data_IF_460267532203
#
_entry.id   IF_460267532203
#
_cell.length_a   1.000
_cell.length_b   1.000
_cell.length_c   1.000
_cell.angle_alpha   90.00
_cell.angle_beta   90.00
_cell.angle_gamma   90.00
#
_symmetry.space_group_name_H-M   'P 1'
#
loop_
_entity.id
_entity.type
_entity.pdbx_description
1 polymer ?
#
# COMPACT_ATOMS: atom_id res chain seq x y z
N UNK A 1 -23.44 -2.86 24.79
CA UNK A 1 -22.26 -3.71 24.04
C UNK A 1 -22.66 -3.21 22.40
N UNK A 2 -21.10 -2.81 21.73
CA UNK A 2 -21.39 -2.67 20.38
C UNK A 2 -21.18 -3.67 19.66
N UNK A 3 -22.50 -3.55 18.84
CA UNK A 3 -23.21 -4.67 17.20
C UNK A 3 -22.88 -4.12 15.98
N UNK A 4 -22.70 -4.94 15.15
CA UNK A 4 -22.92 -4.96 13.90
C UNK A 4 -24.20 -4.32 13.22
N UNK A 5 -24.41 -3.80 12.29
CA UNK A 5 -25.94 -3.10 11.87
C UNK A 5 -26.23 -3.10 10.23
N UNK A 6 -27.27 -3.60 9.74
CA UNK A 6 -26.74 -3.56 8.53
C UNK A 6 -26.18 -4.37 7.51
N UNK A 7 -25.63 -5.12 7.76
CA UNK A 7 -24.71 -5.97 7.74
C UNK A 7 -24.55 -7.46 8.23
N UNK A 8 -24.62 -8.55 7.14
CA UNK A 8 -24.20 -9.71 7.77
C UNK A 8 -22.92 -10.33 7.29
N UNK A 9 -22.28 -10.73 7.95
CA UNK A 9 -20.81 -11.28 8.23
C UNK A 9 -20.77 -12.48 7.08
N UNK A 10 -20.17 -12.92 6.15
CA UNK A 10 -20.23 -14.27 5.65
C UNK A 10 -19.09 -14.85 6.38
N UNK A 11 -19.10 -16.00 6.19
CA UNK A 11 -18.20 -17.21 6.68
C UNK A 11 -16.93 -16.76 6.83
N UNK A 12 -16.08 -16.59 5.70
CA UNK A 12 -14.80 -16.40 5.90
C UNK A 12 -14.23 -15.28 6.84
N UNK A 13 -15.23 -14.21 6.47
CA UNK A 13 -15.22 -12.94 7.46
C UNK A 13 -15.10 -13.28 8.75
N UNK A 14 -16.15 -14.10 9.29
CA UNK A 14 -16.09 -14.34 10.18
C UNK A 14 -14.88 -15.31 11.13
N UNK A 15 -14.59 -16.40 10.26
CA UNK A 15 -13.02 -17.20 10.65
C UNK A 15 -11.82 -16.28 10.77
N UNK A 16 -11.64 -15.35 9.68
CA UNK A 16 -10.34 -14.14 9.77
C UNK A 16 -10.72 -13.47 10.68
N UNK A 17 -12.13 -13.07 11.57
CA UNK A 17 -11.96 -12.56 12.78
C UNK A 17 -11.73 -13.31 14.08
N UNK A 18 -12.41 -14.16 13.88
CA UNK A 18 -11.86 -15.01 15.23
C UNK A 18 -10.25 -15.06 14.96
N UNK A 19 -9.70 -15.73 14.20
CA UNK A 19 -8.43 -15.70 14.18
C UNK A 19 -7.34 -14.29 14.34
N UNK A 20 -8.20 -12.86 14.04
CA UNK A 20 -7.42 -11.89 14.52
C UNK A 20 -7.56 -11.17 15.57
N UNK A 21 -8.71 -11.75 16.57
CA UNK A 21 -9.13 -11.89 18.06
C UNK A 21 -7.67 -12.38 18.67
N UNK A 22 -7.29 -13.25 18.17
CA UNK A 22 -6.66 -14.18 19.21
C UNK A 22 -5.06 -13.72 18.73
N UNK A 23 -4.92 -13.12 17.45
CA UNK A 23 -3.17 -13.61 16.93
C UNK A 23 -3.33 -11.89 16.24
N UNK A 24 -1.97 -11.80 16.43
CA UNK A 24 -1.59 -11.00 15.31
C UNK A 24 -1.45 -11.21 13.90
N UNK A 25 -2.38 -10.84 13.42
CA UNK A 25 -2.81 -11.42 11.67
C UNK A 25 -2.61 -10.53 10.52
N UNK A 26 -1.97 -11.04 9.85
CA UNK A 26 -1.87 -10.40 8.20
C UNK A 26 -3.06 -10.86 7.33
N UNK A 27 -3.63 -10.31 7.10
CA UNK A 27 -5.11 -10.62 6.06
C UNK A 27 -4.65 -10.31 5.12
N UNK A 28 -4.88 -11.27 3.83
CA UNK A 28 -4.94 -11.25 2.51
C UNK A 28 -5.93 -11.83 1.66
N UNK A 29 -6.45 -10.54 1.24
CA UNK A 29 -7.86 -10.92 0.60
C UNK A 29 -7.88 -10.07 -0.84
N UNK A 30 -8.52 -10.78 -1.94
CA UNK A 30 -9.02 -9.46 -3.30
C UNK A 30 -9.83 -8.33 -2.96
N UNK A 31 -9.03 -7.55 -3.81
CA UNK A 31 -9.75 -6.20 -3.57
C UNK A 31 -11.50 -6.36 -3.66
N UNK A 32 -12.35 -5.40 -3.16
CA UNK A 32 -13.97 -5.48 -3.04
C UNK A 32 -14.12 -6.36 -2.21
N UNK A 33 -13.63 -7.48 -1.27
CA UNK A 33 -13.90 -8.64 -0.96
C UNK A 33 -13.86 -8.43 0.88
N UNK A 34 -14.34 -7.11 1.18
CA UNK A 34 -14.87 -6.76 2.81
C UNK A 34 -13.73 -6.67 3.36
N UNK A 35 -12.49 -6.53 3.03
CA UNK A 35 -11.37 -6.17 4.25
C UNK A 35 -11.89 -5.01 5.67
N UNK A 36 -11.99 -4.08 5.22
CA UNK A 36 -12.84 -3.56 6.11
C UNK A 36 -13.85 -3.78 6.79
N UNK A 37 -14.68 -4.38 6.13
CA UNK A 37 -15.75 -5.16 7.51
C UNK A 37 -15.20 -6.07 7.84
N UNK A 38 -14.20 -7.19 8.09
CA UNK A 38 -13.25 -7.75 8.68
C UNK A 38 -12.55 -6.47 9.83
N UNK A 39 -11.46 -5.76 9.90
CA UNK A 39 -11.58 -4.84 10.59
C UNK A 39 -12.49 -4.16 11.25
N UNK A 40 -13.73 -4.42 10.76
CA UNK A 40 -14.65 -3.53 12.07
C UNK A 40 -15.16 -4.58 13.02
N UNK A 41 -15.53 -6.14 12.19
CA UNK A 41 -16.07 -6.97 13.13
C UNK A 41 -14.78 -7.37 14.51
N UNK A 42 -13.57 -7.48 13.87
CA UNK A 42 -12.25 -7.66 15.06
C UNK A 42 -12.53 -6.23 16.05
N UNK A 43 -12.91 -4.87 15.70
CA UNK A 43 -13.23 -3.84 16.25
C UNK A 43 -14.45 -3.84 17.26
N UNK A 44 -15.30 -4.44 17.12
CA UNK A 44 -16.40 -4.89 17.74
C UNK A 44 -16.37 -5.81 18.72
N UNK A 45 -15.39 -7.12 18.60
CA UNK A 45 -15.02 -8.01 19.69
C UNK A 45 -13.98 -7.70 20.73
N UNK A 46 -13.34 -7.02 19.98
CA UNK A 46 -12.10 -6.26 21.09
C UNK A 46 -12.77 -5.30 22.09
N UNK A 47 -13.48 -3.96 21.40
CA UNK A 47 -14.34 -3.05 22.45
C UNK A 47 -15.11 -3.82 23.18
N UNK A 48 -15.94 -5.30 23.15
CA UNK A 48 -16.80 -6.00 24.16
C UNK A 48 -16.11 -6.77 24.86
N UNK A 49 -14.73 -6.73 24.19
CA UNK A 49 -14.12 -8.01 25.33
C UNK A 49 -13.40 -6.91 26.43
N UNK A 50 -12.48 -5.63 26.05
CA UNK A 50 -11.74 -4.78 26.88
C UNK A 50 -12.68 -2.96 26.74
N UNK A 51 -12.63 -2.61 27.80
CA UNK A 51 -12.56 -1.15 27.91
C UNK A 51 -11.76 -0.42 27.37
N UNK A 52 -11.78 -0.12 26.07
CA UNK A 52 -10.47 0.33 25.36
C UNK A 52 -11.37 1.11 23.94
N UNK A 53 -10.03 1.93 23.48
CA UNK A 53 -10.55 2.43 21.67
C UNK A 53 -9.96 1.16 20.73
N UNK A 54 -9.86 2.12 19.53
CA UNK A 54 -9.39 1.00 18.61
C UNK A 54 -8.83 2.27 17.19
N UNK A 55 -7.40 2.04 16.75
CA UNK A 55 -6.87 2.56 16.12
C UNK A 55 -6.86 2.20 14.28
N UNK A 56 -7.39 2.75 13.69
CA UNK A 56 -7.66 2.04 12.09
C UNK A 56 -6.27 2.81 11.54
N UNK A 57 -5.28 2.64 10.45
CA UNK A 57 -4.18 3.13 9.80
C UNK A 57 -4.38 2.98 8.69
N UNK A 58 -4.54 4.20 7.31
CA UNK A 58 -4.80 3.45 6.09
C UNK A 58 -4.10 4.79 5.59
N UNK A 59 -3.27 4.84 4.45
CA UNK A 59 -2.49 5.30 3.54
C UNK A 59 -3.01 6.83 3.05
N UNK A 60 -3.96 6.59 3.13
CA UNK A 60 -4.40 8.31 2.20
C UNK A 60 -5.43 8.80 3.06
N UNK A 61 -5.96 10.35 2.52
CA UNK A 61 -7.13 10.72 3.47
C UNK A 61 -8.35 10.53 3.04
N UNK A 62 -8.27 10.19 1.78
CA UNK A 62 -10.17 9.52 1.10
C UNK A 62 -10.63 7.87 1.21
N UNK A 63 -9.16 7.14 1.75
CA UNK A 63 -9.45 5.61 2.13
C UNK A 63 -9.81 5.83 3.60
N UNK A 64 -8.76 6.91 4.34
CA UNK A 64 -9.56 7.26 5.76
C UNK A 64 -10.83 7.23 5.96
N UNK A 65 -11.20 8.56 4.99
CA UNK A 65 -12.75 8.78 4.77
C UNK A 65 -13.91 7.70 4.60
N UNK A 66 -13.41 7.07 3.73
CA UNK A 66 -14.54 5.81 3.19
C UNK A 66 -14.50 4.85 4.38
N UNK A 67 -13.25 4.52 5.31
CA UNK A 67 -13.79 3.29 6.19
C UNK A 67 -14.28 4.55 7.38
N UNK A 68 -14.02 5.89 7.95
CA UNK A 68 -14.73 5.78 8.56
C UNK A 68 -16.69 5.74 8.21
N UNK A 69 -16.64 6.32 7.51
CA UNK A 69 -18.17 6.29 6.62
C UNK A 69 -19.08 5.03 6.74
N UNK A 70 -17.75 3.63 6.15
CA UNK A 70 -18.33 2.44 6.45
C UNK A 70 -18.46 2.04 8.59
N UNK A 71 -17.55 2.56 9.23
CA UNK A 71 -17.44 2.17 10.53
C UNK A 71 -19.18 2.90 11.37
N UNK A 72 -19.59 4.62 10.50
CA UNK A 72 -20.66 4.81 11.15
C UNK A 72 -22.09 4.27 10.29
N UNK A 73 -21.99 3.47 9.09
CA UNK A 73 -22.94 3.32 8.70
C UNK A 73 -23.45 1.66 9.19
N UNK A 74 -22.31 1.17 9.39
CA UNK A 74 -22.25 -0.61 10.06
C UNK A 74 -22.06 -1.23 11.32
N UNK A 75 -21.98 0.53 12.36
CA UNK A 75 -22.17 -0.08 13.59
C UNK A 75 -22.83 0.90 14.25
N UNK A 76 -23.00 0.29 15.58
CA UNK A 76 -23.64 0.70 16.88
C UNK A 76 -23.10 1.74 17.79
N UNK A 77 -21.71 2.43 17.05
CA UNK A 77 -20.88 3.50 18.04
C UNK A 77 -21.57 4.92 17.67
N UNK A 78 -21.77 5.82 18.75
CA UNK A 78 -22.11 7.11 18.68
C UNK A 78 -21.14 7.72 17.40
N UNK A 79 -21.73 8.17 16.75
CA UNK A 79 -20.82 8.90 15.31
C UNK A 79 -19.55 10.09 15.34
N UNK A 80 -19.76 10.69 16.83
CA UNK A 80 -19.58 11.74 17.48
C UNK A 80 -18.13 10.67 17.94
N UNK A 81 -17.93 9.41 18.09
CA UNK A 81 -16.90 8.94 18.95
C UNK A 81 -16.17 7.78 17.50
N UNK A 82 -16.54 7.97 16.47
CA UNK A 82 -16.24 7.74 15.47
C UNK A 82 -15.29 8.65 14.92
N UNK A 83 -13.83 8.96 15.06
CA UNK A 83 -13.09 10.22 14.56
C UNK A 83 -11.77 9.77 13.43
N UNK A 84 -11.86 10.77 12.39
CA UNK A 84 -11.17 11.13 11.56
C UNK A 84 -9.92 12.18 11.60
N UNK A 85 -8.91 11.41 12.00
CA UNK A 85 -7.24 12.28 12.49
C UNK A 85 -6.62 12.95 11.07
N UNK A 86 -6.84 13.63 10.86
CA UNK A 86 -5.91 14.08 9.65
C UNK A 86 -5.42 15.19 10.40
N UNK A 87 -3.83 15.57 9.59
CA UNK A 87 -3.18 16.64 9.70
C UNK A 87 -3.78 18.36 9.73
N UNK A 88 -4.47 18.41 9.24
CA UNK A 88 -5.48 19.97 9.13
C UNK A 88 -6.08 20.18 9.83
N UNK A 89 -6.25 19.49 11.27
CA UNK A 89 -7.01 19.39 11.75
C UNK A 89 -5.72 20.01 13.20
N UNK A 90 -5.81 21.16 13.67
CA UNK A 90 -4.79 21.48 15.30
C UNK A 90 -4.22 20.48 15.75
N UNK A 91 -3.18 20.67 16.76
CA UNK A 91 -2.54 19.69 17.39
C UNK A 91 -3.20 19.33 18.78
N UNK A 92 -3.83 21.06 19.15
CA UNK A 92 -4.58 20.79 20.52
C UNK A 92 -6.01 19.95 20.25
N UNK A 93 -6.02 20.39 19.42
CA UNK A 93 -8.04 20.26 18.89
C UNK A 93 -8.06 18.66 18.56
N UNK A 94 -6.82 17.95 18.35
CA UNK A 94 -6.64 16.20 17.57
C UNK A 94 -6.69 15.28 18.80
N UNK A 95 -6.11 16.04 20.05
CA UNK A 95 -6.01 15.66 21.30
C UNK A 95 -7.33 15.51 21.96
N UNK A 96 -7.63 16.51 22.12
CA UNK A 96 -9.22 16.40 22.80
C UNK A 96 -9.88 15.42 21.87
N UNK A 97 -9.83 14.97 20.91
CA UNK A 97 -10.75 14.44 19.83
C UNK A 97 -10.14 12.58 20.30
N UNK A 98 -9.14 12.90 20.50
CA UNK A 98 -8.25 11.07 21.11
C UNK A 98 -8.94 10.91 21.98
N UNK A 99 -8.95 11.45 22.73
CA UNK A 99 -9.26 11.25 24.37
C UNK A 99 -10.90 10.99 24.44
N UNK A 100 -11.80 11.53 23.29
CA UNK A 100 -13.15 11.12 23.13
C UNK A 100 -13.61 9.88 22.35
N UNK A 101 -12.92 9.52 21.68
CA UNK A 101 -12.86 9.03 20.38
C UNK A 101 -12.47 7.17 20.90
N UNK A 102 -13.95 6.23 20.51
CA UNK A 102 -13.58 4.86 20.55
C UNK A 102 -12.95 4.13 19.29
N UNK A 103 -12.79 5.12 18.14
CA UNK A 103 -12.82 4.60 17.35
C UNK A 103 -11.71 5.95 16.29
N UNK A 104 -10.78 5.92 16.47
CA UNK A 104 -9.87 6.22 15.70
C UNK A 104 -9.37 5.91 14.05
N UNK A 105 -9.98 6.74 13.14
CA UNK A 105 -9.37 6.29 11.81
C UNK A 105 -8.14 7.60 11.50
N UNK A 106 -6.95 6.94 10.79
CA UNK A 106 -5.74 8.41 10.57
C UNK A 106 -5.19 7.88 9.30
N UNK A 107 -4.24 8.79 8.88
CA UNK A 107 -3.22 8.44 8.03
C UNK A 107 -2.12 7.88 9.29
N UNK A 108 -1.12 7.44 9.07
CA UNK A 108 -0.04 6.85 9.86
C UNK A 108 0.48 7.70 10.56
N UNK A 109 1.50 8.96 9.30
CA UNK A 109 2.04 9.76 9.63
C UNK A 109 1.24 11.18 10.74
N UNK A 110 0.03 11.20 10.32
CA UNK A 110 -0.55 12.04 11.65
C UNK A 110 -0.21 11.44 13.10
N UNK A 111 -0.64 10.50 13.19
CA UNK A 111 -0.12 9.39 14.70
C UNK A 111 0.99 9.03 15.03
N UNK A 112 2.27 9.06 14.14
CA UNK A 112 3.22 8.75 14.42
C UNK A 112 3.76 10.63 15.07
N UNK A 113 3.58 11.26 14.17
CA UNK A 113 3.77 12.97 14.91
C UNK A 113 3.45 12.89 15.99
N UNK A 114 2.24 12.30 16.63
CA UNK A 114 1.37 12.89 17.97
C UNK A 114 1.98 11.69 18.96
N UNK A 115 2.52 10.43 18.60
CA UNK A 115 3.29 10.14 19.18
C UNK A 115 4.71 10.15 19.45
N UNK A 116 5.15 11.01 18.84
CA UNK A 116 6.65 11.75 18.53
C UNK A 116 6.90 12.45 19.58
N UNK A 117 5.62 13.48 19.52
CA UNK A 117 5.34 14.92 20.77
C UNK A 117 4.82 14.55 21.72
N UNK A 118 4.47 12.95 22.54
CA UNK A 118 3.85 12.63 23.25
C UNK A 118 2.28 13.42 23.56
N UNK A 119 1.82 14.16 22.28
CA UNK A 119 0.43 14.16 22.36
C UNK A 119 -0.99 13.45 23.00
N UNK A 120 -0.37 12.13 22.15
CA UNK A 120 -1.50 10.74 22.49
C UNK A 120 -0.51 9.59 22.94
N UNK A 121 -1.30 8.78 23.58
CA UNK A 121 -0.46 7.65 23.91
C UNK A 121 -1.98 6.63 23.48
N UNK A 122 -1.18 4.97 23.65
CA UNK A 122 -1.73 3.83 22.74
C UNK A 122 -1.95 3.28 23.84
N UNK A 123 -1.66 3.52 25.06
CA UNK A 123 -2.36 2.34 26.48
C UNK A 123 -3.56 1.84 26.68
N UNK A 124 -4.83 2.55 26.22
CA UNK A 124 -6.18 2.34 26.15
C UNK A 124 -6.49 1.38 24.91
N UNK A 125 -5.73 1.42 23.90
CA UNK A 125 -5.91 1.18 22.28
C UNK A 125 -5.96 -0.46 22.51
N UNK A 126 -6.98 -1.10 21.94
CA UNK A 126 -7.20 -2.69 22.28
C UNK A 126 -6.87 -3.76 21.01
N UNK A 127 -6.76 -2.63 19.91
CA UNK A 127 -6.35 -2.69 18.39
C UNK A 127 -5.59 -2.07 17.58
N UNK A 128 -4.86 -2.35 17.29
CA UNK A 128 -4.19 -1.43 15.92
C UNK A 128 -5.10 -2.53 14.14
N UNK A 129 -5.56 -1.41 13.40
CA UNK A 129 -5.32 -1.88 12.12
C UNK A 129 -4.69 -1.06 10.94
N UNK A 130 -3.83 -2.11 10.53
CA UNK A 130 -3.13 -1.40 9.34
C UNK A 130 -3.60 -1.72 7.93
N UNK A 131 -4.12 -0.53 7.78
CA UNK A 131 -4.13 -0.77 6.07
C UNK A 131 -3.61 -0.76 4.77
N UNK A 132 -3.74 -1.13 3.96
CA UNK A 132 -2.20 -1.36 2.63
C UNK A 132 -1.14 -1.75 3.61
N UNK A 133 -0.97 -2.77 4.70
CA UNK A 133 0.03 -3.24 4.81
C UNK A 133 1.09 -3.56 4.88
N UNK A 134 1.37 -3.94 3.13
CA UNK A 134 2.90 -3.98 2.28
C UNK A 134 2.76 -2.56 2.74
N UNK A 135 3.05 -1.63 2.98
CA UNK A 135 3.57 -0.29 3.00
C UNK A 135 4.54 -0.22 4.07
N UNK A 136 4.30 -1.27 5.13
CA UNK A 136 4.86 -1.14 6.07
C UNK A 136 6.54 -1.96 6.20
N UNK A 137 6.95 -1.31 5.02
CA UNK A 137 8.38 -2.09 5.31
C UNK A 137 9.41 -0.37 5.92
N UNK A 138 11.05 -0.97 6.14
CA UNK A 138 11.81 0.13 6.68
C UNK A 138 11.02 1.28 7.46
N UNK A 139 11.60 2.36 7.76
CA UNK A 139 11.20 3.06 9.14
C UNK A 139 9.63 4.10 8.39
N UNK A 140 8.72 3.35 7.33
CA UNK A 140 7.43 3.41 7.14
C UNK A 140 7.04 4.18 8.37
N UNK A 141 6.04 4.78 8.65
CA UNK A 141 5.17 5.65 9.72
C UNK A 141 4.09 4.43 10.41
N UNK A 142 4.00 3.60 9.54
CA UNK A 142 2.97 2.04 10.04
C UNK A 142 4.53 1.50 10.87
N UNK A 143 5.45 1.45 10.72
CA UNK A 143 6.37 0.54 11.40
C UNK A 143 6.78 0.84 12.25
N UNK A 144 6.49 2.43 12.69
CA UNK A 144 6.97 3.55 13.65
C UNK A 144 5.29 3.58 14.76
N UNK A 145 4.64 3.25 14.25
CA UNK A 145 3.39 3.38 14.85
C UNK A 145 3.09 2.23 15.02
N UNK A 146 3.26 1.04 14.48
CA UNK A 146 2.95 -0.36 15.26
C UNK A 146 4.39 -0.59 16.57
N UNK A 147 5.64 -0.36 16.44
CA UNK A 147 6.61 -0.09 17.71
C UNK A 147 6.23 0.30 18.96
N UNK A 148 5.35 1.54 18.81
CA UNK A 148 4.90 2.57 19.93
C UNK A 148 3.63 1.67 20.27
N UNK A 149 2.58 0.89 19.56
CA UNK A 149 1.70 0.12 19.88
C UNK A 149 1.65 -0.88 20.79
N UNK A 150 3.21 -1.56 20.39
CA UNK A 150 3.13 -2.85 21.05
C UNK A 150 4.35 -2.13 22.48
N UNK A 151 4.63 -1.35 22.46
CA UNK A 151 5.52 -1.12 23.59
C UNK A 151 4.43 -0.43 24.92
N UNK A 152 3.31 0.16 24.25
CA UNK A 152 2.52 1.08 25.56
C UNK A 152 0.80 0.47 25.58
N UNK A 153 0.44 -0.17 24.65
CA UNK A 153 -1.21 -0.94 24.53
C UNK A 153 -0.78 -2.16 25.80
N UNK A 154 -2.07 -1.88 26.71
CA UNK A 154 -2.73 -3.13 27.41
C UNK A 154 -2.79 -4.26 27.16
N UNK A 155 -2.87 -4.38 25.60
CA UNK A 155 -3.85 -5.55 25.16
C UNK A 155 -4.12 -5.24 24.07
N UNK A 156 -2.24 -5.63 23.11
CA UNK A 156 -1.87 -5.34 21.74
C UNK A 156 -2.52 -5.95 20.89
N UNK A 157 -2.90 -6.08 20.22
CA UNK A 157 -3.35 -6.67 18.79
C UNK A 157 -3.51 -6.22 17.52
N UNK A 158 -2.43 -6.93 16.36
CA UNK A 158 -2.58 -6.18 14.87
C UNK A 158 -3.51 -7.04 14.09
N UNK A 159 -4.09 -5.81 13.42
CA UNK A 159 -4.97 -6.53 12.16
C UNK A 159 -3.96 -6.43 11.28
N UNK A 160 -3.34 -7.02 10.00
CA UNK A 160 -2.81 -5.95 9.29
C UNK A 160 -3.20 -6.69 7.92
N UNK A 161 -3.96 -5.56 6.89
CA UNK A 161 -4.83 -5.59 5.41
C UNK A 161 -4.08 -5.58 4.36
N UNK A 162 -4.23 -6.12 3.67
CA UNK A 162 -3.72 -6.06 2.21
C UNK A 162 -4.29 -7.06 0.91
N UNK A 163 -3.99 -6.07 -0.39
CA UNK A 163 -4.87 -7.05 -1.22
C UNK A 163 -3.91 -7.98 -1.65
N UNK A 164 -2.22 -7.41 -1.29
CA UNK A 164 -1.40 -8.31 -1.75
C UNK A 164 0.08 -8.03 -0.94
N UNK A 165 0.82 -9.39 -0.49
CA UNK A 165 1.93 -8.88 0.78
C UNK A 165 3.15 -8.20 -0.11
N UNK A 166 3.16 -8.17 -1.20
CA UNK A 166 3.77 -8.10 -2.55
C UNK A 166 4.43 -9.46 -2.95
N UNK A 167 5.20 -9.18 -3.89
CA UNK A 167 5.75 -10.32 -5.00
C UNK A 167 7.06 -10.98 -4.23
N UNK A 168 7.69 -10.67 -3.89
CA UNK A 168 9.13 -11.07 -2.84
C UNK A 168 8.99 -11.72 -1.38
N UNK A 169 9.26 -13.00 -1.30
CA UNK A 169 9.17 -13.63 0.25
C UNK A 169 10.10 -12.24 1.30
N UNK A 170 11.33 -11.70 0.72
CA UNK A 170 11.97 -11.17 1.77
C UNK A 170 10.97 -10.14 2.13
N UNK A 171 9.92 -8.91 1.52
CA UNK A 171 9.30 -7.94 1.77
C UNK A 171 8.37 -8.37 2.27
N UNK A 172 7.81 -9.70 2.36
CA UNK A 172 6.47 -10.00 3.47
C UNK A 172 7.30 -10.55 4.65
N UNK A 173 8.12 -11.07 4.71
CA UNK A 173 8.85 -11.08 5.80
C UNK A 173 9.04 -9.90 6.56
N UNK A 174 9.67 -8.58 6.22
CA UNK A 174 10.21 -7.92 6.71
C UNK A 174 8.78 -7.40 7.05
N UNK A 175 7.34 -7.06 6.85
CA UNK A 175 6.23 -6.40 6.90
C UNK A 175 5.29 -7.99 8.32
N UNK A 176 5.60 -8.79 8.40
CA UNK A 176 5.81 -9.54 9.33
C UNK A 176 6.50 -9.55 10.73
N UNK A 177 7.74 -9.22 10.53
CA UNK A 177 8.99 -8.53 11.19
C UNK A 177 8.19 -7.43 12.21
N UNK A 178 7.67 -6.15 11.28
CA UNK A 178 7.59 -5.37 11.53
C UNK A 178 6.44 -4.56 12.59
N UNK A 179 5.24 -5.73 12.45
CA UNK A 179 3.70 -5.28 12.32
C UNK A 179 3.88 -6.81 13.24
N UNK A 180 4.48 -7.57 14.36
CA UNK A 180 4.81 -8.44 14.99
C UNK A 180 3.65 -9.86 14.77
N UNK A 181 3.87 -10.13 13.04
CA UNK A 181 2.73 -10.78 12.75
C UNK A 181 2.91 -11.99 13.29
N UNK A 182 2.16 -13.17 13.81
CA UNK A 182 1.92 -13.88 14.19
C UNK A 182 1.32 -15.26 13.33
N UNK A 183 -0.20 -14.81 12.80
CA UNK A 183 -0.76 -15.88 12.40
C UNK A 183 -1.05 -14.76 10.58
N UNK A 184 -1.18 -15.87 9.78
CA UNK A 184 -1.21 -15.37 7.72
C UNK A 184 -2.60 -16.01 7.79
N UNK A 185 -3.82 -15.17 7.18
CA UNK A 185 -4.89 -15.70 6.83
C UNK A 185 -4.88 -15.05 5.38
N UNK A 186 -5.09 -15.79 4.10
CA UNK A 186 -5.07 -16.12 2.88
C UNK A 186 -6.52 -16.69 2.34
N UNK A 187 -7.19 -15.91 1.29
CA UNK A 187 -8.32 -16.19 0.47
C UNK A 187 -7.82 -15.97 -0.79
N UNK A 188 -7.96 -16.49 -1.71
CA UNK A 188 -8.06 -16.59 -2.89
C UNK A 188 -9.18 -16.48 -3.28
N UNK A 189 -9.77 -15.59 -4.85
CA UNK A 189 -10.73 -15.47 -5.67
C UNK A 189 -11.83 -16.95 -5.70
N UNK A 190 -10.98 -18.00 -5.87
CA UNK A 190 -11.18 -19.50 -5.94
C UNK A 190 -11.93 -19.12 -4.01
N UNK A 191 -11.36 -18.85 -3.00
CA UNK A 191 -11.93 -19.53 -1.75
C UNK A 191 -13.23 -19.04 -1.76
N UNK A 192 -13.47 -18.09 -2.38
CA UNK A 192 -14.70 -17.11 -1.60
C UNK A 192 -15.58 -16.67 -3.21
N UNK A 193 -15.39 -17.81 -4.00
CA UNK A 193 -16.31 -17.51 -5.33
C UNK A 193 -17.96 -17.43 -5.41
N UNK A 194 -18.04 -18.38 -4.20
CA UNK A 194 -19.57 -18.01 -3.96
C UNK A 194 -20.36 -16.31 -3.54
N UNK A 195 -19.29 -15.55 -3.12
CA UNK A 195 -19.28 -14.03 -2.52
C UNK A 195 -18.89 -12.91 -3.61
N UNK A 196 -18.41 -13.69 -4.66
CA UNK A 196 -17.54 -13.01 -5.91
C UNK A 196 -18.91 -12.93 -6.85
N UNK A 197 -19.24 -11.60 -7.46
CA UNK A 197 -19.94 -11.13 -8.38
C UNK A 197 -19.11 -11.40 -10.16
N UNK A 198 -19.51 -12.34 -10.80
CA UNK A 198 -19.11 -12.78 -11.88
C UNK A 198 -19.16 -11.23 -12.73
N UNK A 199 -17.77 -10.90 -13.34
CA UNK A 199 -17.60 -9.93 -14.04
C UNK A 199 -17.56 -10.15 -15.56
N UNK A 200 -18.56 -9.86 -15.95
CA UNK A 200 -18.16 -9.92 -17.38
C UNK A 200 -17.83 -8.81 -18.39
N UNK A 201 -16.41 -9.41 -18.24
CA UNK A 201 -14.81 -8.72 -19.60
C UNK A 201 -15.26 -8.79 -20.65
N UNK A 202 -15.63 -7.28 -21.37
CA UNK A 202 -16.03 -7.15 -22.45
C UNK A 202 -14.68 -6.87 -22.90
N UNK A 203 -13.91 -7.40 -24.35
CA UNK A 203 -12.93 -7.12 -25.13
C UNK A 203 -12.84 -6.50 -25.78
N UNK A 204 -12.89 -5.18 -25.97
CA UNK A 204 -12.66 -4.73 -26.94
C UNK A 204 -11.45 -4.32 -27.60
N UNK A 205 -10.83 -5.48 -28.78
CA UNK A 205 -9.39 -4.78 -29.55
C UNK A 205 -9.80 -3.95 -30.53
N UNK A 206 -9.07 -3.05 -30.24
CA UNK A 206 -9.01 -1.87 -31.48
C UNK A 206 -7.91 -1.40 -32.23
N UNK A 207 -7.99 -1.61 -33.66
CA UNK A 207 -7.04 -2.27 -34.53
C UNK A 207 -6.37 -0.86 -34.49
N UNK A 208 -4.87 -0.73 -33.99
CA UNK A 208 -4.41 0.54 -34.68
C UNK A 208 -4.16 0.80 -36.41
N UNK A 209 -4.33 1.97 -36.39
CA UNK A 209 -4.56 2.57 -37.80
C UNK A 209 -3.14 2.52 -38.99
N UNK A 210 -2.75 2.16 -39.67
CA UNK A 210 -1.84 1.92 -40.83
C UNK A 210 -0.67 2.94 -40.96
N UNK A 211 -1.18 4.32 -40.30
CA UNK A 211 -0.02 5.25 -40.02
C UNK A 211 0.51 5.19 -38.73
N UNK A 212 -0.33 4.96 -38.00
CA UNK A 212 0.69 4.80 -36.71
C UNK A 212 1.56 3.19 -36.76
N UNK A 213 0.86 2.12 -37.14
CA UNK A 213 1.83 1.16 -37.66
C UNK A 213 3.08 1.29 -38.13
N UNK A 214 3.28 2.09 -38.92
CA UNK A 214 4.21 2.62 -39.73
C UNK A 214 5.22 3.24 -39.30
N UNK A 215 4.25 4.35 -38.61
CA UNK A 215 5.34 5.39 -37.55
C UNK A 215 5.97 4.74 -36.38
N UNK A 216 5.13 3.67 -35.81
CA UNK A 216 5.48 2.48 -34.30
C UNK A 216 6.62 2.02 -35.50
N UNK A 217 6.91 1.50 -36.35
CA UNK A 217 7.70 0.23 -36.83
C UNK A 217 8.99 1.30 -37.02
N UNK A 218 9.07 2.31 -37.91
CA UNK A 218 9.95 3.72 -37.50
C UNK A 218 10.73 3.92 -36.38
N UNK A 219 9.99 4.02 -36.11
CA UNK A 219 10.49 4.33 -34.27
C UNK A 219 11.05 2.98 -34.03
N UNK A 220 10.83 1.72 -34.03
CA UNK A 220 10.86 0.64 -33.39
C UNK A 220 12.60 0.25 -33.93
N UNK A 221 13.28 0.62 -35.57
CA UNK A 221 14.14 -0.04 -36.33
C UNK A 221 15.13 1.55 -35.97
N UNK A 222 14.35 2.86 -35.66
CA UNK A 222 15.57 4.07 -35.48
C UNK A 222 16.14 3.17 -34.02
N UNK A 223 15.38 2.72 -32.73
CA UNK A 223 15.20 2.82 -31.65
C UNK A 223 16.06 1.48 -31.53
N UNK A 224 16.51 0.18 -32.32
CA UNK A 224 17.05 -1.29 -32.14
C UNK A 224 18.67 -0.38 -33.29
N UNK A 225 18.38 0.55 -34.20
CA UNK A 225 19.87 0.94 -34.86
C UNK A 225 20.16 1.64 -33.89
N UNK A 226 20.08 2.67 -32.67
CA UNK A 226 20.77 3.55 -32.13
C UNK A 226 21.42 2.61 -30.60
N UNK A 227 20.31 1.27 -30.01
CA UNK A 227 20.79 0.67 -29.28
C UNK A 227 22.27 0.05 -29.78
N UNK A 228 22.44 -0.33 -30.71
CA UNK A 228 23.81 -0.83 -31.44
C UNK A 228 25.23 -0.55 -30.95
N UNK A 229 24.86 1.04 -30.96
CA UNK A 229 25.80 2.21 -30.36
C UNK A 229 26.23 2.06 -28.94
N UNK A 230 25.47 1.77 -28.42
CA UNK A 230 25.56 1.77 -27.12
C UNK A 230 27.00 0.54 -26.85
N UNK A 231 27.14 -0.56 -27.61
CA UNK A 231 29.03 -0.97 -27.80
C UNK A 231 29.76 -0.09 -27.93
N UNK A 232 30.12 1.13 -28.38
CA UNK A 232 30.83 2.22 -28.36
C UNK A 232 31.42 2.63 -26.89
N UNK A 233 30.44 2.70 -26.18
CA UNK A 233 30.48 3.21 -24.78
C UNK A 233 30.61 1.95 -23.71
N UNK A 234 31.29 0.94 -24.69
CA UNK A 234 31.66 -0.19 -23.58
C UNK A 234 30.19 -0.90 -22.56
N UNK A 235 29.08 -0.85 -23.36
CA UNK A 235 28.03 -1.50 -22.53
C UNK A 235 27.62 -2.74 -23.87
N UNK A 236 27.87 -3.79 -23.54
CA UNK A 236 27.59 -4.96 -24.29
C UNK A 236 26.87 -5.62 -23.87
N UNK A 237 25.47 -5.34 -23.36
CA UNK A 237 24.32 -6.32 -23.00
C UNK A 237 23.80 -6.70 -24.77
N UNK A 238 23.09 -7.75 -24.72
CA UNK A 238 22.45 -8.22 -26.51
C UNK A 238 21.36 -6.85 -26.12
N UNK A 239 20.81 -6.46 -26.99
CA UNK A 239 20.17 -4.98 -27.48
C UNK A 239 18.47 -5.77 -27.29
N UNK A 240 18.40 -7.28 -27.12
CA UNK A 240 16.97 -7.63 -27.41
C UNK A 240 16.62 -7.70 -25.40
N UNK A 241 17.94 -7.46 -24.63
CA UNK A 241 17.61 -7.77 -23.13
C UNK A 241 17.55 -6.26 -22.45
N UNK A 242 18.18 -5.25 -23.25
CA UNK A 242 18.10 -3.78 -23.05
C UNK A 242 17.10 -3.59 -22.45
N UNK A 243 16.74 -3.17 -20.80
CA UNK A 243 15.69 -2.22 -20.30
C UNK A 243 15.80 -0.93 -20.48
N UNK A 244 14.62 -0.21 -19.70
CA UNK A 244 14.58 1.09 -19.51
C UNK A 244 15.46 1.28 -17.86
N UNK A 245 15.93 0.30 -17.41
CA UNK A 245 16.50 1.01 -15.95
C UNK A 245 18.45 0.92 -17.00
N UNK A 246 18.55 -0.22 -17.34
CA UNK A 246 19.50 -0.56 -18.01
C UNK A 246 20.13 0.93 -18.73
N UNK A 247 19.47 1.40 -19.61
CA UNK A 247 19.52 2.84 -20.18
C UNK A 247 19.86 4.20 -18.95
N UNK A 248 18.71 4.20 -17.88
CA UNK A 248 19.11 5.09 -16.76
C UNK A 248 20.31 4.65 -15.55
N UNK A 249 20.76 3.65 -15.42
CA UNK A 249 21.92 3.08 -14.98
C UNK A 249 23.10 3.43 -15.55
N UNK A 250 23.43 3.28 -16.94
CA UNK A 250 24.09 3.75 -17.51
C UNK A 250 24.52 5.40 -18.17
N UNK A 251 23.49 5.74 -17.95
CA UNK A 251 23.57 7.83 -17.87
C UNK A 251 24.23 7.95 -17.13
N UNK A 252 23.89 7.43 -15.28
CA UNK A 252 24.44 7.69 -14.00
C UNK A 252 26.02 7.38 -13.92
N UNK A 253 25.88 6.49 -14.82
CA UNK A 253 27.92 6.24 -15.02
C UNK A 253 28.65 6.99 -15.75
N UNK A 254 28.12 7.16 -16.61
CA UNK A 254 28.34 8.44 -17.92
C UNK A 254 28.99 9.25 -17.72
N UNK A 255 27.40 10.06 -16.41
CA UNK A 255 27.45 11.51 -15.96
C UNK A 255 28.53 11.43 -14.83
N UNK A 256 29.38 10.60 -14.21
CA UNK A 256 30.41 10.56 -13.23
C UNK A 256 31.89 11.02 -13.88
N UNK A 257 31.50 10.01 -15.08
CA UNK A 257 32.76 9.88 -15.71
C UNK A 257 33.22 11.48 -16.37
N UNK A 258 31.84 12.03 -16.48
CA UNK A 258 32.08 13.16 -17.18
C UNK A 258 33.30 14.45 -16.41
N UNK A 259 33.23 13.86 -15.07
CA UNK A 259 34.23 14.56 -14.69
C UNK A 259 35.83 14.55 -15.05
N UNK A 260 36.33 13.37 -15.92
CA UNK A 260 37.22 13.30 -16.66
C UNK A 260 37.36 13.93 -18.26
N UNK A 261 36.25 14.59 -18.37
CA UNK A 261 36.28 15.19 -19.73
C UNK A 261 36.69 14.19 -20.88
N UNK A 262 36.13 12.72 -20.56
CA UNK A 262 36.39 11.77 -22.08
C UNK A 262 35.42 12.04 -23.21
N UNK A 263 36.12 12.45 -24.48
CA UNK A 263 34.94 12.19 -25.34
C UNK A 263 33.69 11.19 -25.90
N UNK A 264 34.09 10.26 -25.34
CA UNK A 264 33.11 9.33 -25.59
C UNK A 264 31.95 9.23 -24.26
N UNK A 265 32.28 9.78 -23.52
CA UNK A 265 31.32 9.67 -22.44
C UNK A 265 30.20 10.66 -22.80
N UNK A 266 30.56 12.10 -23.47
CA UNK A 266 29.70 12.61 -23.67
C UNK A 266 28.27 12.41 -25.24
N UNK A 267 29.40 11.28 -25.76
CA UNK A 267 28.58 11.06 -26.67
C UNK A 267 27.67 9.84 -26.24
N UNK A 268 28.25 8.63 -25.29
CA UNK A 268 27.33 7.69 -24.64
C UNK A 268 26.14 8.39 -23.69
N UNK A 269 26.08 9.49 -23.11
CA UNK A 269 25.24 10.48 -22.77
C UNK A 269 23.96 11.23 -23.57
N UNK A 270 24.84 11.39 -24.81
CA UNK A 270 23.80 11.85 -25.81
C UNK A 270 22.87 10.89 -26.39
N UNK A 271 23.23 9.62 -26.73
CA UNK A 271 23.18 8.26 -26.72
C UNK A 271 22.00 7.78 -26.34
N UNK A 272 22.13 7.92 -24.53
CA UNK A 272 21.02 7.35 -23.61
C UNK A 272 19.68 8.07 -23.53
N UNK A 273 20.19 9.33 -23.50
CA UNK A 273 18.97 10.48 -23.15
C UNK A 273 18.59 10.22 -24.68
N UNK A 274 18.54 10.17 -26.24
CA UNK A 274 18.03 10.02 -27.19
C UNK A 274 17.41 8.43 -26.94
N UNK A 275 17.66 7.47 -27.22
CA UNK A 275 17.45 6.31 -26.71
C UNK A 275 15.98 6.47 -25.35
N UNK A 276 16.01 6.97 -24.17
CA UNK A 276 15.24 6.69 -22.98
C UNK A 276 14.18 7.64 -24.07
N UNK A 277 14.08 8.58 -25.04
CA UNK A 277 13.15 9.40 -25.36
C UNK A 277 12.48 9.28 -26.64
N UNK A 278 13.37 8.17 -27.23
CA UNK A 278 12.65 7.05 -28.43
C UNK A 278 11.62 6.30 -27.78
N UNK A 279 12.06 5.22 -26.55
CA UNK A 279 11.49 4.30 -25.94
C UNK A 279 10.08 5.34 -25.25
N UNK A 280 10.12 6.25 -24.74
CA UNK A 280 9.09 7.18 -24.83
C UNK A 280 8.03 7.65 -25.48
N UNK A 281 8.38 8.02 -26.45
CA UNK A 281 7.82 8.11 -27.90
C UNK A 281 7.13 6.80 -28.44
N UNK A 282 7.84 5.64 -28.39
CA UNK A 282 7.03 4.38 -28.80
C UNK A 282 6.15 3.83 -27.20
N UNK A 283 5.84 4.26 -26.51
CA UNK A 283 5.12 4.32 -25.35
C UNK A 283 3.92 5.17 -25.89
N UNK A 284 3.66 5.83 -26.23
CA UNK A 284 2.98 7.43 -26.40
C UNK A 284 2.03 6.41 -27.94
N UNK A 285 2.47 5.81 -29.07
CA UNK A 285 1.59 5.74 -29.61
C UNK A 285 1.33 3.92 -29.84
#
# INVERSE_FOLDING_TARGET
MYEIKNFTPRNYQKEITTTGKDNNTLVVLPTGTGKTSIAILTALERLNQHNSNILVVSPTKPLSAQIQKEFREITNIPKEQIILLTGAIQPKKRQELWESAIVTIATPQTIQKDLENNRISLSPTSLLVVDECHRSRMNFANTIVASYYIKQSKFPRILALTASPGGNKERINEVKKNLHIETIEIRTEEDIEEYIQEKEIKWLEVSLPEEIKEVNHLIKTVYKEKLKNLRKVGFHKPTNIINKRDLILLQIKLRKELANKNPISFFGLSLTAMLIKIDYASELL
#
